data_IF_997953094436
#
_entry.id   IF_997953094436
#
_cell.length_a   1.000
_cell.length_b   1.000
_cell.length_c   1.000
_cell.angle_alpha   90.00
_cell.angle_beta   90.00
_cell.angle_gamma   90.00
#
_symmetry.space_group_name_H-M   'P 1'
#
loop_
_entity.id
_entity.type
_entity.pdbx_description
1 polymer ?
#
# COMPACT_ATOMS: atom_id res chain seq x y z
N UNK A 1 21.93 13.03 11.73
CA UNK A 1 20.57 13.40 11.17
C UNK A 1 20.72 13.28 9.95
N UNK A 2 21.12 13.89 8.78
CA UNK A 2 21.37 14.03 7.12
C UNK A 2 21.55 12.60 6.61
N UNK A 3 22.66 11.83 7.36
CA UNK A 3 22.99 10.17 6.23
C UNK A 3 22.10 9.74 6.77
N UNK A 4 20.98 9.44 8.09
CA UNK A 4 19.77 8.40 8.65
C UNK A 4 18.53 9.25 7.97
N UNK A 5 18.46 10.24 6.96
CA UNK A 5 17.29 10.73 6.38
C UNK A 5 17.29 10.01 5.30
N UNK A 6 18.43 10.30 4.43
CA UNK A 6 19.15 9.71 3.19
C UNK A 6 18.69 8.50 2.96
N UNK A 7 19.46 7.47 3.81
CA UNK A 7 19.20 5.92 4.41
C UNK A 7 18.07 5.13 4.20
N UNK A 8 17.11 6.39 5.49
CA UNK A 8 15.44 6.04 5.62
C UNK A 8 14.38 6.24 4.02
N UNK A 9 15.05 7.50 3.60
CA UNK A 9 14.63 7.50 2.16
C UNK A 9 14.67 6.60 1.33
N UNK A 10 15.95 6.05 1.28
CA UNK A 10 16.70 5.29 -0.35
C UNK A 10 16.16 3.58 -0.19
N UNK A 11 15.72 3.46 1.51
CA UNK A 11 15.52 1.74 1.90
C UNK A 11 13.70 2.02 1.73
N UNK A 12 12.82 2.81 1.74
CA UNK A 12 11.59 3.15 1.45
C UNK A 12 11.67 3.39 -0.26
N UNK A 13 12.65 4.13 -1.26
CA UNK A 13 12.35 3.86 -2.26
C UNK A 13 12.42 2.36 -3.40
N UNK A 14 13.43 1.67 -2.34
CA UNK A 14 13.95 0.51 -2.52
C UNK A 14 12.55 -0.47 -2.72
N UNK A 15 11.48 -0.43 -1.54
CA UNK A 15 10.63 -1.05 -1.75
C UNK A 15 9.48 -0.65 -2.38
N UNK A 16 9.71 0.26 -3.80
CA UNK A 16 8.56 0.60 -4.84
C UNK A 16 8.26 -0.50 -5.61
N UNK A 17 7.26 -1.16 -5.73
CA UNK A 17 6.39 -1.82 -6.14
C UNK A 17 5.40 -1.17 -7.43
N UNK A 18 5.66 -1.17 -8.45
CA UNK A 18 4.88 -0.82 -9.95
C UNK A 18 4.58 -1.56 -10.48
N UNK A 19 3.39 -1.38 -11.46
CA UNK A 19 3.02 -2.21 -12.79
C UNK A 19 1.57 -2.52 -13.21
N UNK A 20 0.41 -3.26 -13.98
CA UNK A 20 -0.38 -3.32 -14.31
C UNK A 20 -0.66 -4.06 -13.93
N UNK A 21 -2.25 -4.58 -12.64
CA UNK A 21 -2.96 -5.40 -12.59
C UNK A 21 -3.92 -6.25 -13.40
N UNK A 22 -3.28 -7.26 -13.59
CA UNK A 22 -4.73 -7.58 -14.46
C UNK A 22 -5.97 -8.05 -14.34
N UNK A 23 -6.29 -8.33 -12.98
CA UNK A 23 -6.77 -8.47 -12.11
C UNK A 23 -8.00 -7.63 -12.12
N UNK A 24 -7.01 -6.17 -11.13
CA UNK A 24 -7.96 -4.94 -10.97
C UNK A 24 -7.86 -4.04 -12.78
N UNK A 25 -7.79 -4.06 -13.17
CA UNK A 25 -7.56 -3.70 -14.77
C UNK A 25 -6.53 -2.28 -15.03
N UNK A 26 -6.11 -2.20 -13.82
CA UNK A 26 -5.64 -0.83 -13.89
C UNK A 26 -3.96 -0.75 -13.20
N UNK A 27 -3.21 0.01 -13.94
CA UNK A 27 -1.84 0.63 -13.14
C UNK A 27 -2.06 1.04 -11.58
N UNK A 28 -0.77 0.30 -11.08
CA UNK A 28 -0.48 0.42 -9.48
C UNK A 28 0.73 1.12 -9.38
N UNK A 29 1.09 1.74 -8.20
CA UNK A 29 2.10 1.88 -7.92
C UNK A 29 2.19 2.13 -5.91
N UNK A 30 2.97 1.20 -5.32
CA UNK A 30 2.79 1.40 -3.87
C UNK A 30 4.35 1.24 -3.27
N UNK A 31 4.52 1.49 -1.86
CA UNK A 31 5.59 0.77 -1.44
C UNK A 31 5.33 -0.22 -0.38
N UNK A 32 5.92 -1.50 -0.48
CA UNK A 32 5.63 -2.36 0.60
C UNK A 32 6.44 -2.31 1.75
N UNK A 33 6.28 -2.46 3.14
CA UNK A 33 7.20 -2.62 4.21
C UNK A 33 8.28 -2.72 3.99
N UNK A 34 8.25 -4.38 3.04
CA UNK A 34 10.11 -5.20 3.54
C UNK A 34 9.61 -5.66 1.94
N UNK A 35 11.11 -5.96 1.60
CA UNK A 35 11.23 -7.42 0.57
C UNK A 35 10.39 -8.56 0.79
N UNK A 36 9.62 -8.86 1.43
CA UNK A 36 9.09 -10.18 1.92
C UNK A 36 7.41 -10.10 1.92
N UNK A 37 7.42 -9.08 2.73
CA UNK A 37 5.62 -8.88 2.36
C UNK A 37 5.13 -7.71 1.50
N UNK A 38 5.81 -8.46 0.31
CA UNK A 38 5.19 -8.18 -1.04
C UNK A 38 4.10 -6.69 -1.30
N UNK A 39 2.83 -6.67 -0.75
CA UNK A 39 1.60 -6.31 -1.12
C UNK A 39 1.66 -5.03 -0.29
N UNK A 40 0.65 -4.70 -0.80
CA UNK A 40 0.26 -3.07 -0.40
C UNK A 40 -0.35 -2.98 0.82
N UNK A 41 -0.19 -2.68 1.89
CA UNK A 41 -0.75 -2.40 3.41
C UNK A 41 -1.19 -1.11 3.39
N UNK A 42 -2.82 -0.94 4.39
CA UNK A 42 -3.24 0.27 4.56
C UNK A 42 -2.33 0.93 5.12
N UNK A 43 -1.94 0.85 6.55
CA UNK A 43 -1.23 1.84 7.68
C UNK A 43 0.05 1.95 6.81
N UNK A 44 0.72 0.99 6.59
CA UNK A 44 1.85 1.00 6.49
C UNK A 44 2.03 2.22 5.16
N UNK A 45 1.09 2.28 3.83
CA UNK A 45 0.79 3.19 3.09
C UNK A 45 1.14 4.72 3.04
N UNK A 46 -0.14 4.81 4.68
CA UNK A 46 -0.19 5.85 5.24
C UNK A 46 0.62 6.52 5.69
N UNK A 47 1.95 5.21 6.35
CA UNK A 47 3.21 5.75 6.84
C UNK A 47 3.71 6.40 6.12
N UNK A 48 4.47 5.30 4.98
CA UNK A 48 4.83 5.66 4.12
C UNK A 48 4.62 7.24 3.34
N UNK A 49 3.58 7.42 2.82
CA UNK A 49 2.92 8.54 2.18
C UNK A 49 3.37 10.00 2.89
N UNK A 50 2.92 9.87 4.18
CA UNK A 50 3.69 10.58 5.21
C UNK A 50 5.15 11.00 5.02
N UNK A 51 6.00 10.24 5.58
CA UNK A 51 7.52 10.33 4.90
C UNK A 51 7.72 10.66 3.76
N UNK A 52 7.40 10.11 2.55
CA UNK A 52 7.22 10.78 1.21
C UNK A 52 7.28 11.91 1.29
N UNK A 53 6.07 12.46 1.28
CA UNK A 53 5.10 14.19 1.37
C UNK A 53 6.48 14.86 1.36
N UNK A 54 7.42 14.98 1.88
CA UNK A 54 8.48 15.77 2.29
C UNK A 54 9.77 15.96 1.34
N UNK A 55 9.92 14.62 0.25
CA UNK A 55 10.93 14.79 -0.25
C UNK A 55 10.37 14.50 -2.18
N UNK A 56 9.42 13.68 -1.74
CA UNK A 56 8.34 13.59 -3.27
C UNK A 56 7.06 13.10 -3.06
N UNK A 57 6.71 14.25 -2.96
CA UNK A 57 5.17 14.57 -2.81
C UNK A 57 4.05 13.80 -3.81
N UNK A 58 4.81 13.99 -4.99
CA UNK A 58 4.05 13.12 -6.79
C UNK A 58 3.93 11.68 -6.16
N UNK A 59 4.71 10.98 -5.33
CA UNK A 59 5.21 9.47 -5.20
C UNK A 59 3.67 9.33 -4.20
N UNK A 60 3.84 10.31 -2.94
CA UNK A 60 3.22 9.90 -1.89
C UNK A 60 1.55 10.47 -1.86
N UNK A 61 0.94 10.97 -3.17
CA UNK A 61 -0.32 11.01 -3.39
C UNK A 61 -1.03 10.18 -4.58
N UNK A 62 0.35 8.97 -5.11
CA UNK A 62 0.19 8.10 -5.96
C UNK A 62 0.16 6.67 -5.00
N UNK A 63 0.97 7.25 -4.22
CA UNK A 63 0.96 5.88 -3.01
C UNK A 63 -0.86 5.58 -2.10
N UNK A 64 -1.62 6.76 -2.07
CA UNK A 64 -2.59 6.78 -1.56
C UNK A 64 -3.70 6.83 -2.78
N UNK A 65 -3.36 7.70 -4.11
CA UNK A 65 -4.27 7.54 -5.05
C UNK A 65 -4.60 5.73 -5.39
N UNK A 66 -3.25 5.27 -5.11
CA UNK A 66 -3.12 3.42 -5.63
C UNK A 66 -3.88 2.58 -4.30
N UNK A 67 -4.03 3.45 -3.08
CA UNK A 67 -4.38 2.45 -1.97
C UNK A 67 -6.13 2.59 -2.08
N UNK A 68 -6.46 3.90 -2.51
CA UNK A 68 -7.80 4.06 -2.52
C UNK A 68 -8.93 3.66 -3.89
N UNK A 69 -7.69 3.21 -4.78
CA UNK A 69 -8.39 2.82 -5.65
C UNK A 69 -9.26 1.28 -4.87
N UNK A 70 -8.90 0.62 -4.49
CA UNK A 70 -9.22 -0.34 -3.84
C UNK A 70 -10.68 -0.21 -3.00
N UNK A 71 -11.10 1.02 -2.24
CA UNK A 71 -12.14 1.21 -1.73
C UNK A 71 -13.29 0.91 -2.55
N UNK A 72 -14.28 0.67 -1.37
CA UNK A 72 -15.39 -0.51 -1.97
C UNK A 72 -16.01 0.93 -1.90
N UNK A 73 -17.76 0.48 -2.80
CA UNK A 73 -18.64 1.43 -2.61
C UNK A 73 -19.25 1.74 -1.41
N UNK A 74 -19.13 0.34 -0.43
CA UNK A 74 -19.42 1.02 1.05
C UNK A 74 -18.68 1.85 2.00
N UNK A 75 -17.80 2.26 1.24
CA UNK A 75 -16.17 3.08 1.70
C UNK A 75 -15.36 1.56 2.59
N UNK A 76 -15.47 0.39 2.49
CA UNK A 76 -14.44 -0.36 3.04
C UNK A 76 -13.08 -0.31 2.57
N UNK A 77 -12.04 0.12 2.98
CA UNK A 77 -10.54 -0.39 2.24
C UNK A 77 -10.00 -1.49 3.41
N UNK A 78 -9.36 -2.59 2.17
CA UNK A 78 -8.80 -3.09 3.00
C UNK A 78 -7.87 -3.37 3.78
N UNK A 79 -7.31 -4.08 4.70
CA UNK A 79 -5.96 -4.17 5.35
C UNK A 79 -4.68 -4.55 4.52
N UNK A 80 -4.96 -5.45 3.82
CA UNK A 80 -3.89 -5.99 2.36
C UNK A 80 -4.88 -5.58 0.86
N UNK A 81 -3.50 -5.06 -0.03
CA UNK A 81 -4.02 -5.48 -1.85
C UNK A 81 -3.50 -5.81 -2.07
N UNK A 82 -3.43 -7.23 -2.55
CA UNK A 82 -2.76 -8.47 -3.47
C UNK A 82 -2.68 -8.02 -5.05
N UNK A 83 -2.11 -6.87 -5.29
CA UNK A 83 -1.72 -6.34 -6.89
C UNK A 83 -1.76 -7.00 -7.85
N UNK A 84 -0.17 -8.07 -7.42
CA UNK A 84 0.29 -8.84 -7.98
C UNK A 84 0.47 -10.45 -6.87
N UNK A 85 0.36 -11.24 -8.07
CA UNK A 85 0.73 -12.35 -6.90
C UNK A 85 2.38 -13.07 -7.41
N UNK A 86 2.95 -13.38 -6.61
CA UNK A 86 4.34 -14.52 -6.64
C UNK A 86 3.77 -15.98 -6.32
N UNK A 87 4.81 -16.92 -6.82
CA UNK A 87 4.88 -18.13 -6.61
C UNK A 87 5.15 -18.44 -5.36
N UNK A 88 5.67 -17.50 -4.38
CA UNK A 88 5.85 -17.30 -3.21
C UNK A 88 4.23 -17.54 -1.94
N UNK A 89 3.57 -16.45 -2.90
CA UNK A 89 2.25 -15.88 -2.43
C UNK A 89 1.45 -16.87 -2.43
N UNK A 90 1.53 -17.71 -3.31
CA UNK A 90 0.50 -19.23 -3.62
C UNK A 90 0.96 -19.87 -2.11
N UNK A 91 1.65 -20.07 -1.57
CA UNK A 91 2.28 -20.94 0.06
C UNK A 91 1.38 -20.05 0.84
N UNK A 92 1.58 -18.62 1.12
CA UNK A 92 1.20 -18.44 1.82
C UNK A 92 -0.08 -17.90 2.01
N UNK A 93 -1.01 -17.75 0.75
CA UNK A 93 -2.40 -18.06 0.54
C UNK A 93 -2.70 -19.19 1.12
N UNK A 94 -2.30 -20.66 0.60
CA UNK A 94 -2.68 -21.71 1.08
C UNK A 94 -2.83 -21.95 2.42
N UNK A 95 -1.94 -21.67 3.10
CA UNK A 95 -1.89 -21.56 4.47
C UNK A 95 -2.53 -20.56 5.89
N UNK A 96 -2.93 -19.53 4.83
CA UNK A 96 -3.36 -18.42 6.34
C UNK A 96 -4.06 -17.36 5.10
N UNK A 97 -3.76 -16.61 4.15
CA UNK A 97 -4.70 -15.53 3.84
C UNK A 97 -5.62 -16.11 3.10
N UNK A 98 -6.30 -17.31 2.66
CA UNK A 98 -7.40 -17.93 2.12
C UNK A 98 -8.71 -17.74 3.31
N UNK A 99 -8.44 -17.79 4.61
CA UNK A 99 -9.45 -17.93 5.64
C UNK A 99 -9.53 -15.94 5.37
N UNK A 100 -8.34 -15.22 5.64
CA UNK A 100 -8.49 -13.83 5.79
C UNK A 100 -9.48 -12.88 4.47
N UNK A 101 -9.49 -13.43 3.18
CA UNK A 101 -9.56 -12.91 1.87
C UNK A 101 -11.66 -12.62 2.01
N UNK A 102 -11.52 -11.42 1.52
CA UNK A 102 -13.21 -10.99 1.69
C UNK A 102 -13.80 -11.44 0.71
N UNK A 103 -14.54 -11.54 1.50
CA UNK A 103 -16.10 -12.85 0.42
C UNK A 103 -16.47 -12.60 -0.82
N UNK A 104 -16.40 -11.21 -1.31
CA UNK A 104 -16.86 -10.37 -2.22
C UNK A 104 -15.25 -10.14 -3.00
N UNK A 105 -14.09 -9.71 -2.55
CA UNK A 105 -13.27 -9.57 -3.44
C UNK A 105 -11.99 -10.39 -3.10
N UNK A 106 -11.49 -11.09 -4.13
CA UNK A 106 -10.96 -12.17 -3.95
C UNK A 106 -9.08 -11.80 -3.94
N UNK A 107 -9.02 -10.53 -3.96
CA UNK A 107 -7.59 -9.66 -3.87
C UNK A 107 -7.73 -8.82 -2.62
N UNK A 108 -8.65 -8.76 -1.49
CA UNK A 108 -8.64 -7.73 -0.34
C UNK A 108 -8.93 -9.14 0.56
N UNK A 109 -8.20 -8.65 1.69
CA UNK A 109 -8.16 -9.32 3.07
C UNK A 109 -9.57 -8.39 3.24
N UNK A 110 -10.45 -9.42 4.50
CA UNK A 110 -11.73 -8.76 5.15
C UNK A 110 -11.35 -7.69 6.17
N UNK A 111 -10.55 -7.80 6.23
CA UNK A 111 -9.83 -7.39 8.15
C UNK A 111 -9.49 -5.61 7.75
N UNK A 112 -9.63 -4.42 8.48
CA UNK A 112 -9.34 -3.21 8.42
C UNK A 112 -8.37 -2.83 9.10
N UNK A 113 -7.19 -1.93 9.12
CA UNK A 113 -6.33 -1.50 9.85
C UNK A 113 -6.47 0.19 10.31
N UNK A 114 -6.06 0.66 12.00
CA UNK A 114 -6.57 1.94 11.74
C UNK A 114 -6.38 3.24 11.18
N UNK A 115 -7.18 3.65 11.24
CA UNK A 115 -8.00 4.84 9.80
C UNK A 115 -6.96 6.12 9.88
N UNK A 116 -5.58 5.93 9.84
CA UNK A 116 -4.38 6.90 9.34
C UNK A 116 -4.69 7.98 8.59
N UNK A 117 -5.58 7.57 7.46
CA UNK A 117 -5.26 8.25 6.55
C UNK A 117 -6.03 9.99 6.17
N UNK A 118 -6.44 10.04 7.60
CA UNK A 118 -7.57 11.05 7.28
C UNK A 118 -5.72 12.17 8.18
N UNK A 119 -5.08 11.70 8.50
CA UNK A 119 -3.74 12.59 9.27
C UNK A 119 -2.31 12.37 7.92
N UNK A 120 -2.60 11.52 7.26
CA UNK A 120 -1.84 11.56 5.83
C UNK A 120 -2.31 12.32 4.80
N UNK A 121 -3.60 12.38 4.40
CA UNK A 121 -4.22 13.27 3.73
C UNK A 121 -4.03 14.77 4.17
N UNK A 122 -3.96 14.67 5.52
CA UNK A 122 -3.59 16.58 5.78
C UNK A 122 -2.28 16.51 5.93
N UNK A 123 -1.38 15.79 5.75
CA UNK A 123 0.46 16.14 5.54
C UNK A 123 0.16 16.09 4.25
N UNK A 124 -0.05 15.70 3.50
CA UNK A 124 0.39 15.96 1.73
C UNK A 124 -0.80 17.01 1.61
N UNK A 125 -1.90 17.33 1.99
CA UNK A 125 -2.07 18.19 1.74
C UNK A 125 -1.58 19.88 2.09
N UNK A 126 -0.98 19.50 3.02
CA UNK A 126 -0.02 21.04 3.99
C UNK A 126 1.05 21.25 2.89
N UNK A 127 1.29 20.76 2.19
CA UNK A 127 2.86 21.06 0.95
C UNK A 127 2.02 20.83 0.05
N UNK A 128 1.24 20.75 -0.68
CA UNK A 128 0.70 20.97 -1.94
C UNK A 128 0.35 22.96 -1.86
#
# INVERSE_FOLDING_TARGET
MKDLTIKAFNLLLSNKKQGYSTHFKRNYLYFSPDEIHYHQWFWDSCFHAIVMANLKVKLAIKEIETLLSCQTETGFVPHIIFWKWRLIDIVHYLKSWKKELHPQYKFFTAEIQPPVIGITLDRIYSIV
#
